data_IF_293270490777
#
_entry.id   IF_293270490777
#
_cell.length_a   1.000
_cell.length_b   1.000
_cell.length_c   1.000
_cell.angle_alpha   90.00
_cell.angle_beta   90.00
_cell.angle_gamma   90.00
#
_symmetry.space_group_name_H-M   'P 1'
#
loop_
_entity.id
_entity.type
_entity.pdbx_description
1 polymer ?
#
# COMPACT_ATOMS: atom_id res chain seq x y z
N UNK A 1 22.68 -1.69 33.32
CA UNK A 1 23.83 -0.79 31.99
C UNK A 1 24.13 -2.33 31.03
N UNK A 2 23.02 -2.82 30.48
CA UNK A 2 24.50 -3.43 29.14
C UNK A 2 24.38 -2.85 28.05
N UNK A 3 25.15 -1.41 28.31
CA UNK A 3 25.82 -0.66 27.31
C UNK A 3 26.17 -1.66 26.13
N UNK A 4 25.43 -2.25 25.23
CA UNK A 4 25.77 -2.84 23.91
C UNK A 4 25.81 -2.09 23.06
N UNK A 5 26.45 -2.33 21.83
CA UNK A 5 26.51 -1.81 20.34
C UNK A 5 24.71 -1.51 19.87
N UNK A 6 24.05 -2.56 20.65
CA UNK A 6 22.75 -3.08 19.85
C UNK A 6 21.71 -1.64 19.84
N UNK A 7 21.60 -0.64 20.59
CA UNK A 7 21.06 0.75 20.56
C UNK A 7 21.41 1.54 19.36
N UNK A 8 22.70 1.80 19.56
CA UNK A 8 23.10 2.24 18.17
C UNK A 8 22.85 1.80 16.89
N UNK A 9 23.23 0.45 16.60
CA UNK A 9 22.70 -0.20 15.59
C UNK A 9 21.43 -0.26 15.05
N UNK A 10 20.17 -0.53 15.70
CA UNK A 10 18.92 -0.04 15.64
C UNK A 10 18.68 1.29 15.54
N UNK A 11 18.82 2.13 16.20
CA UNK A 11 19.01 3.41 15.48
C UNK A 11 19.44 3.58 14.23
N UNK A 12 20.82 3.12 14.05
CA UNK A 12 20.65 3.25 12.19
C UNK A 12 20.22 2.46 11.28
N UNK A 13 19.70 1.50 11.66
CA UNK A 13 18.98 0.53 11.16
C UNK A 13 17.27 1.28 11.28
N UNK A 14 16.77 1.35 11.47
CA UNK A 14 15.14 2.31 12.00
C UNK A 14 15.71 3.05 11.13
N UNK A 15 16.48 4.10 10.85
CA UNK A 15 16.95 5.54 10.15
C UNK A 15 16.89 4.83 8.67
N UNK A 16 17.78 4.21 8.42
CA UNK A 16 18.14 3.73 7.27
C UNK A 16 16.62 3.07 6.13
N UNK A 17 16.25 2.28 6.90
CA UNK A 17 14.78 2.28 6.28
C UNK A 17 13.61 2.91 6.25
N UNK A 18 13.95 3.42 7.47
CA UNK A 18 12.50 4.51 7.48
C UNK A 18 12.74 5.40 6.01
N UNK A 19 14.04 5.95 5.94
CA UNK A 19 14.35 7.04 5.44
C UNK A 19 14.21 6.20 3.25
N UNK A 20 14.42 5.17 3.43
CA UNK A 20 14.01 4.54 1.67
C UNK A 20 12.53 4.42 1.69
N UNK A 21 11.60 4.29 3.16
CA UNK A 21 10.29 4.42 2.89
C UNK A 21 9.93 5.88 2.55
N UNK A 22 10.22 6.76 3.39
CA UNK A 22 9.91 7.98 2.80
C UNK A 22 10.20 8.18 1.92
N UNK A 23 11.40 8.32 0.82
CA UNK A 23 11.95 8.85 -0.16
C UNK A 23 11.12 7.63 -1.37
N UNK A 24 10.81 6.42 -0.92
CA UNK A 24 9.88 5.70 -1.93
C UNK A 24 8.17 6.15 -1.96
N UNK A 25 7.94 6.85 -1.04
CA UNK A 25 6.78 7.34 -0.44
C UNK A 25 6.50 9.29 -1.49
N UNK A 26 7.83 9.35 -1.37
CA UNK A 26 7.75 10.65 -2.36
C UNK A 26 7.45 10.41 -3.76
N UNK A 27 8.01 9.51 -4.27
CA UNK A 27 7.54 8.77 -5.56
C UNK A 27 6.65 8.71 -5.53
N UNK A 28 5.90 7.90 -4.99
CA UNK A 28 4.56 7.41 -4.76
C UNK A 28 3.14 8.51 -5.13
N UNK A 29 3.89 9.85 -4.40
CA UNK A 29 3.00 10.80 -4.40
C UNK A 29 3.33 11.60 -5.53
N UNK A 30 4.31 11.98 -5.86
CA UNK A 30 4.66 12.11 -7.84
C UNK A 30 3.79 11.32 -8.79
N UNK A 31 3.65 10.11 -8.18
CA UNK A 31 3.33 9.27 -9.83
C UNK A 31 1.60 9.66 -9.55
N UNK A 32 1.40 10.00 -8.18
CA UNK A 32 0.01 10.16 -7.91
C UNK A 32 -0.93 10.94 -8.40
N UNK A 33 0.24 12.32 -8.49
CA UNK A 33 -0.04 13.54 -8.47
C UNK A 33 0.11 13.48 -9.97
N UNK A 34 1.19 13.20 -10.74
CA UNK A 34 1.04 12.78 -12.47
C UNK A 34 -0.36 11.97 -12.71
N UNK A 35 -0.75 11.13 -12.50
CA UNK A 35 -1.94 10.70 -12.53
C UNK A 35 -3.01 11.68 -12.84
N UNK A 36 -3.46 12.41 -11.38
CA UNK A 36 -4.52 13.06 -11.57
C UNK A 36 -4.36 14.04 -12.43
N UNK A 37 -3.22 14.78 -12.76
CA UNK A 37 -2.88 15.65 -13.91
C UNK A 37 -3.22 14.92 -14.92
N UNK A 38 -2.74 14.06 -15.55
CA UNK A 38 -3.42 13.27 -16.95
C UNK A 38 -4.74 12.85 -16.86
N UNK A 39 -5.40 12.47 -15.80
CA UNK A 39 -6.67 12.09 -15.57
C UNK A 39 -7.48 13.49 -16.00
N UNK A 40 -6.86 14.89 -15.51
CA UNK A 40 -8.02 15.71 -15.15
C UNK A 40 -7.70 16.31 -16.98
N UNK A 41 -6.63 16.44 -17.43
CA UNK A 41 -6.78 16.82 -18.74
C UNK A 41 -7.67 15.66 -20.05
N UNK A 42 -8.28 14.32 -19.51
CA UNK A 42 -8.93 13.79 -20.39
C UNK A 42 -10.51 13.82 -19.53
N UNK A 43 -10.86 14.53 -18.36
CA UNK A 43 -11.69 14.72 -18.06
C UNK A 43 -12.57 15.73 -18.88
N UNK A 44 -11.75 16.85 -19.32
CA UNK A 44 -12.24 17.79 -20.12
C UNK A 44 -13.49 17.30 -21.52
N UNK A 45 -12.35 16.42 -21.76
CA UNK A 45 -12.66 15.42 -23.08
C UNK A 45 -13.93 14.52 -23.31
N UNK A 46 -14.09 13.55 -21.87
CA UNK A 46 -14.76 12.02 -21.79
C UNK A 46 -15.28 12.27 -20.08
N UNK A 47 -16.41 12.63 -20.26
CA UNK A 47 -17.28 12.18 -18.81
C UNK A 47 -17.45 11.38 -18.29
N UNK A 48 -16.02 10.36 -17.70
CA UNK A 48 -15.88 9.11 -17.01
C UNK A 48 -14.68 9.32 -15.75
N UNK A 49 -15.59 9.51 -14.67
CA UNK A 49 -14.83 9.46 -13.60
C UNK A 49 -13.53 8.55 -12.76
N UNK A 50 -13.11 8.20 -14.04
CA UNK A 50 -12.54 6.11 -13.30
C UNK A 50 -11.19 6.01 -12.87
N UNK A 51 -10.80 7.36 -13.85
CA UNK A 51 -8.95 7.54 -13.14
C UNK A 51 -8.75 8.15 -11.77
N UNK A 52 -9.70 8.99 -11.46
CA UNK A 52 -9.74 9.48 -10.59
C UNK A 52 -9.42 8.64 -9.08
N UNK A 53 -10.12 7.48 -8.74
CA UNK A 53 -10.50 6.91 -7.63
C UNK A 53 -9.33 5.78 -7.70
N UNK A 54 -8.68 5.37 -8.48
CA UNK A 54 -7.43 4.50 -8.41
C UNK A 54 -5.96 6.10 -8.37
N UNK A 55 -5.95 6.90 -8.89
CA UNK A 55 -5.01 8.30 -8.11
C UNK A 55 -5.20 8.81 -7.41
N UNK A 56 -6.52 8.42 -6.73
CA UNK A 56 -7.00 9.18 -5.32
C UNK A 56 -6.26 8.03 -3.97
N UNK A 57 -6.09 6.79 -4.28
CA UNK A 57 -5.82 5.65 -3.31
C UNK A 57 -3.73 5.83 -3.85
N UNK A 58 -3.93 5.71 -4.52
CA UNK A 58 -1.85 5.59 -4.62
C UNK A 58 -1.62 7.12 -3.91
N UNK A 59 -2.30 8.34 -4.46
CA UNK A 59 -1.66 9.52 -3.47
C UNK A 59 -2.14 9.52 -2.42
N UNK A 60 -3.17 9.20 -1.77
CA UNK A 60 -3.63 8.29 -0.47
C UNK A 60 -2.88 7.88 0.38
N UNK A 61 -2.15 6.76 -0.16
CA UNK A 61 -1.23 5.74 0.45
C UNK A 61 -0.09 6.08 0.49
N UNK A 62 0.35 6.83 -0.36
CA UNK A 62 1.62 7.28 -0.48
C UNK A 62 1.86 8.29 0.41
N UNK A 63 1.26 9.46 0.73
CA UNK A 63 1.34 10.24 1.69
C UNK A 63 0.88 10.11 2.95
N UNK A 64 0.56 8.80 3.34
CA UNK A 64 0.58 8.00 4.60
C UNK A 64 1.66 7.44 4.87
N UNK A 65 2.02 6.50 3.74
CA UNK A 65 3.62 6.10 3.95
C UNK A 65 4.83 7.39 4.40
N UNK A 66 4.59 8.46 3.23
CA UNK A 66 5.35 9.90 3.63
C UNK A 66 5.43 10.33 5.44
N UNK A 67 4.29 10.30 6.03
CA UNK A 67 3.87 10.72 7.33
C UNK A 67 5.05 9.58 8.01
N UNK A 68 4.14 8.44 8.13
CA UNK A 68 4.68 7.56 9.06
C UNK A 68 6.48 7.29 8.76
N UNK A 69 7.01 6.96 7.81
CA UNK A 69 8.37 7.48 7.24
C UNK A 69 9.15 8.85 8.61
N UNK A 70 8.54 9.78 7.58
CA UNK A 70 9.09 11.10 8.27
C UNK A 70 8.91 11.04 9.73
N UNK A 71 7.98 10.51 10.47
CA UNK A 71 8.04 10.18 12.13
C UNK A 71 9.07 9.22 12.13
N UNK A 72 9.70 8.46 11.89
CA UNK A 72 10.28 6.72 11.97
C UNK A 72 11.57 8.00 12.13
N UNK A 73 12.21 8.68 11.24
CA UNK A 73 12.96 9.38 10.66
C UNK A 73 13.49 10.18 11.65
N UNK A 74 12.23 11.35 11.82
CA UNK A 74 12.86 12.54 12.66
C UNK A 74 12.72 12.33 14.13
N UNK A 75 12.06 10.85 14.31
CA UNK A 75 12.05 10.25 15.95
C UNK A 75 13.29 9.78 16.21
N UNK A 76 13.89 8.98 15.17
CA UNK A 76 15.06 8.24 15.19
C UNK A 76 16.15 9.78 15.33
N UNK A 77 16.66 10.30 14.11
CA UNK A 77 17.38 11.63 14.33
C UNK A 77 17.33 12.42 15.10
N UNK A 78 16.07 12.88 15.82
CA UNK A 78 16.11 13.92 16.76
C UNK A 78 16.17 13.19 18.64
N UNK A 79 15.96 12.08 18.40
CA UNK A 79 15.17 11.30 19.74
C UNK A 79 14.38 11.45 20.21
N UNK A 80 13.32 12.08 19.62
CA UNK A 80 11.98 12.54 20.22
C UNK A 80 11.06 11.41 20.16
N UNK A 81 11.40 11.01 21.56
CA UNK A 81 9.69 10.05 21.89
C UNK A 81 8.48 10.48 21.58
N UNK A 82 8.22 11.85 21.40
CA UNK A 82 6.72 11.74 21.20
C UNK A 82 7.04 11.04 19.16
N UNK A 83 7.54 11.96 18.38
CA UNK A 83 7.84 11.28 17.22
C UNK A 83 8.34 9.51 17.32
N UNK A 84 8.78 8.98 18.37
CA UNK A 84 8.95 7.72 18.02
C UNK A 84 7.32 6.87 18.82
N UNK A 85 7.13 7.33 19.90
CA UNK A 85 5.60 6.45 20.03
C UNK A 85 4.62 6.68 19.09
N UNK A 86 4.36 8.24 18.18
CA UNK A 86 3.32 8.10 17.21
C UNK A 86 3.92 7.30 15.73
N UNK A 87 4.80 7.05 15.68
CA UNK A 87 5.32 6.27 14.65
C UNK A 87 5.27 4.92 14.84
N UNK A 88 5.22 4.27 16.58
CA UNK A 88 4.93 3.15 16.97
C UNK A 88 3.50 2.93 16.62
N UNK A 89 2.79 3.54 17.19
CA UNK A 89 1.00 3.70 17.21
C UNK A 89 0.91 3.66 15.35
N UNK A 90 1.48 4.21 14.82
CA UNK A 90 0.82 3.96 13.48
C UNK A 90 1.39 2.75 12.74
N UNK A 91 2.10 2.01 12.94
CA UNK A 91 2.73 0.76 12.95
C UNK A 91 1.38 -0.15 13.47
N UNK A 92 1.14 0.10 14.68
CA UNK A 92 0.54 -1.05 15.59
C UNK A 92 -1.07 -1.03 14.71
N UNK A 93 -1.28 0.49 14.22
CA UNK A 93 -2.75 0.51 13.45
C UNK A 93 -2.81 -0.16 12.24
N UNK A 94 -1.74 -0.13 11.36
CA UNK A 94 -1.22 -1.13 10.20
C UNK A 94 -1.37 -2.27 10.64
N UNK A 95 -0.65 -2.81 11.43
CA UNK A 95 -0.55 -4.19 11.67
C UNK A 95 -2.62 -5.07 12.10
N UNK A 96 -3.19 -4.37 12.99
CA UNK A 96 -4.20 -4.56 12.88
C UNK A 96 -5.32 -4.33 11.90
N UNK A 97 -4.91 -3.49 11.70
CA UNK A 97 -5.44 -3.44 9.53
C UNK A 97 -5.39 -4.25 9.21
N UNK A 98 -3.98 -4.65 8.70
CA UNK A 98 -3.76 -6.27 7.69
C UNK A 98 -4.82 -7.54 8.19
N UNK A 99 -4.51 -7.73 9.59
CA UNK A 99 -5.20 -8.52 9.81
C UNK A 99 -6.40 -8.40 9.88
N UNK A 100 -7.15 -7.37 10.21
CA UNK A 100 -9.16 -7.37 9.70
C UNK A 100 -9.28 -7.88 8.31
N UNK A 101 -8.12 -6.94 7.63
CA UNK A 101 -8.55 -6.88 5.85
C UNK A 101 -8.16 -8.72 5.37
N UNK A 102 -6.63 -8.92 6.27
CA UNK A 102 -6.32 -10.44 5.87
C UNK A 102 -8.27 -11.41 6.51
N UNK A 103 -8.66 -11.16 7.59
CA UNK A 103 -9.94 -12.41 8.07
C UNK A 103 -10.69 -11.98 6.91
N UNK A 104 -11.16 -10.53 6.88
CA UNK A 104 -12.43 -10.11 6.00
C UNK A 104 -12.08 -10.86 4.69
N UNK A 105 -11.03 -10.93 3.88
CA UNK A 105 -10.41 -11.60 2.38
C UNK A 105 -10.54 -12.91 2.98
N UNK A 106 -10.78 -13.59 3.95
CA UNK A 106 -10.57 -15.05 4.01
C UNK A 106 -11.83 -15.04 4.11
N UNK A 107 -13.30 -14.48 4.88
CA UNK A 107 -14.29 -15.10 5.33
C UNK A 107 -15.41 -14.77 3.83
N UNK A 108 -14.92 -13.84 3.27
CA UNK A 108 -15.20 -12.94 1.86
C UNK A 108 -15.19 -13.57 0.94
N UNK A 109 -14.35 -14.15 0.48
CA UNK A 109 -13.45 -15.22 -0.87
C UNK A 109 -14.22 -15.36 -1.39
N UNK A 110 -15.97 -15.68 -1.21
CA UNK A 110 -16.54 -15.97 -2.76
C UNK A 110 -17.25 -14.70 -3.41
N UNK A 111 -17.53 -13.60 -2.33
CA UNK A 111 -18.05 -12.93 -2.80
C UNK A 111 -16.92 -11.99 -3.46
N UNK A 112 -15.38 -12.04 -2.93
CA UNK A 112 -14.81 -11.29 -3.53
C UNK A 112 -14.28 -11.63 -4.86
N UNK A 113 -14.48 -12.88 -5.20
CA UNK A 113 -14.75 -13.59 -6.81
C UNK A 113 -15.22 -12.67 -7.77
N UNK A 114 -16.55 -12.82 -7.15
CA UNK A 114 -17.52 -12.23 -7.81
C UNK A 114 -17.44 -10.75 -8.06
N UNK A 115 -17.48 -9.96 -6.99
CA UNK A 115 -17.22 -8.69 -7.17
C UNK A 115 -15.61 -8.34 -8.54
N UNK A 116 -14.75 -8.88 -8.20
CA UNK A 116 -13.64 -8.55 -8.86
C UNK A 116 -14.11 -9.16 -10.72
N UNK A 117 -14.58 -10.49 -10.72
CA UNK A 117 -15.16 -10.34 -12.34
C UNK A 117 -16.13 -9.92 -12.60
N UNK A 118 -17.05 -9.21 -12.05
CA UNK A 118 -17.90 -7.85 -12.21
C UNK A 118 -16.98 -6.40 -12.67
N UNK A 119 -16.11 -6.04 -11.59
CA UNK A 119 -16.06 -4.97 -11.40
C UNK A 119 -14.43 -4.87 -12.78
N UNK A 120 -13.85 -6.33 -13.25
CA UNK A 120 -12.94 -6.08 -14.50
C UNK A 120 -13.76 -6.14 -15.34
N UNK A 121 -15.01 -7.15 -15.88
CA UNK A 121 -16.02 -7.34 -16.62
C UNK A 121 -16.36 -5.58 -16.90
N UNK A 122 -16.98 -4.31 -16.09
CA UNK A 122 -17.61 -3.96 -16.64
C UNK A 122 -16.51 -2.41 -16.84
N UNK A 123 -15.15 -2.47 -15.89
CA UNK A 123 -13.98 -1.54 -16.57
C UNK A 123 -13.50 -1.64 -18.07
N UNK A 124 -13.18 -3.29 -18.65
CA UNK A 124 -13.04 -3.54 -19.80
C UNK A 124 -14.23 -3.09 -21.15
N UNK A 125 -15.62 -3.42 -20.43
CA UNK A 125 -16.67 -2.69 -21.52
C UNK A 125 -16.65 -1.33 -21.46
N UNK A 126 -16.30 -0.58 -20.07
CA UNK A 126 -16.01 0.99 -19.85
C UNK A 126 -15.14 1.35 -21.12
N UNK A 127 -14.15 0.67 -20.88
CA UNK A 127 -13.01 0.99 -21.97
C UNK A 127 -13.02 0.71 -23.50
N UNK A 128 -14.17 0.54 -23.80
CA UNK A 128 -14.07 -0.04 -25.36
C UNK A 128 -15.64 0.57 -26.14
N UNK A 129 -16.58 0.46 -25.75
CA UNK A 129 -17.62 1.13 -25.75
C UNK A 129 -17.39 2.89 -26.94
N UNK A 130 -15.66 3.36 -26.71
CA UNK A 130 -15.11 4.26 -27.69
C UNK A 130 -15.26 4.11 -28.80
N UNK A 131 -14.71 2.75 -29.14
CA UNK A 131 -14.82 2.43 -30.46
C UNK A 131 -15.94 1.44 -31.16
N UNK A 132 -16.67 2.17 -31.87
CA UNK A 132 -17.94 1.57 -32.26
C UNK A 132 -18.11 0.20 -33.20
N UNK A 133 -16.65 0.04 -33.37
CA UNK A 133 -16.55 -1.17 -34.78
C UNK A 133 -15.67 -2.41 -33.88
N UNK A 134 -15.49 -2.55 -32.71
CA UNK A 134 -14.56 -3.54 -32.04
C UNK A 134 -15.36 -4.27 -30.75
N UNK A 135 -16.69 -3.89 -30.62
CA UNK A 135 -17.68 -4.18 -29.30
C UNK A 135 -18.13 -5.48 -29.76
N UNK A 136 -18.60 -6.03 -30.94
CA UNK A 136 -19.00 -7.97 -30.95
C UNK A 136 -17.66 -8.61 -30.53
N UNK A 137 -16.71 -8.36 -31.20
CA UNK A 137 -15.22 -8.72 -31.13
C UNK A 137 -14.84 -9.28 -29.43
N UNK A 138 -14.57 -7.96 -28.68
CA UNK A 138 -14.84 -7.48 -27.74
C UNK A 138 -15.70 -8.54 -26.29
N UNK A 139 -17.20 -8.45 -26.78
CA UNK A 139 -17.89 -9.04 -26.30
C UNK A 139 -17.56 -10.65 -26.49
N UNK A 140 -17.51 -10.96 -27.48
CA UNK A 140 -16.59 -12.84 -27.85
C UNK A 140 -15.64 -12.90 -27.20
N UNK A 141 -14.54 -12.10 -26.80
CA UNK A 141 -13.31 -12.19 -26.18
C UNK A 141 -13.84 -11.99 -24.72
N UNK A 142 -14.30 -11.46 -23.87
CA UNK A 142 -14.63 -11.07 -22.86
C UNK A 142 -15.31 -12.74 -22.21
N UNK A 143 -16.28 -13.22 -23.53
CA UNK A 143 -17.29 -14.30 -23.06
C UNK A 143 -16.79 -15.64 -23.68
N UNK A 144 -15.68 -15.45 -23.99
CA UNK A 144 -14.51 -17.11 -24.10
C UNK A 144 -13.70 -17.15 -23.03
N UNK A 145 -13.65 -16.02 -21.78
CA UNK A 145 -13.33 -16.53 -20.56
C UNK A 145 -11.92 -15.80 -20.14
N UNK A 146 -11.51 -14.61 -20.93
CA UNK A 146 -10.10 -14.07 -20.55
C UNK A 146 -10.10 -13.43 -19.18
N UNK A 147 -11.77 -12.91 -18.60
CA UNK A 147 -11.29 -12.42 -17.70
C UNK A 147 -11.54 -13.57 -16.43
N UNK A 148 -12.41 -14.52 -16.97
CA UNK A 148 -12.14 -15.68 -15.87
C UNK A 148 -10.48 -16.17 -15.90
N UNK A 149 -10.19 -16.29 -17.29
CA UNK A 149 -8.73 -16.95 -16.82
C UNK A 149 -7.73 -16.03 -16.19
N UNK A 150 -7.86 -14.68 -16.19
CA UNK A 150 -7.13 -13.90 -15.41
C UNK A 150 -7.43 -13.58 -14.27
N UNK A 151 -8.66 -14.04 -13.61
CA UNK A 151 -9.05 -14.19 -12.12
C UNK A 151 -8.17 -15.76 -11.59
N UNK A 152 -8.48 -16.47 -12.66
CA UNK A 152 -7.55 -18.10 -12.23
C UNK A 152 -6.29 -17.99 -12.02
N UNK A 153 -5.37 -16.74 -12.98
CA UNK A 153 -4.19 -16.52 -12.44
C UNK A 153 -4.21 -16.18 -11.57
N UNK A 154 -4.73 -15.00 -11.01
CA UNK A 154 -4.83 -14.06 -9.70
C UNK A 154 -4.67 -15.08 -8.63
N UNK A 155 -5.76 -16.31 -8.54
CA UNK A 155 -6.21 -17.12 -7.63
C UNK A 155 -4.88 -18.40 -7.42
N UNK A 156 -3.95 -18.74 -8.63
CA UNK A 156 -2.77 -19.04 -8.69
C UNK A 156 -1.62 -18.53 -8.15
N UNK A 157 -1.85 -16.86 -7.81
CA UNK A 157 -0.83 -16.11 -7.42
C UNK A 157 -0.99 -15.88 -6.13
N UNK A 158 -2.13 -16.52 -5.22
CA UNK A 158 -2.71 -15.62 -4.29
C UNK A 158 -1.44 -16.02 -3.12
N UNK A 159 -0.84 -16.84 -3.07
CA UNK A 159 0.23 -17.37 -2.47
C UNK A 159 1.23 -16.74 -2.48
N UNK A 160 1.69 -16.07 -3.59
CA UNK A 160 2.72 -14.56 -3.48
C UNK A 160 1.90 -13.46 -3.08
N UNK A 161 0.97 -13.29 -3.00
CA UNK A 161 0.41 -11.95 -2.57
C UNK A 161 0.16 -12.14 -0.70
N UNK A 162 -0.07 -13.38 -0.76
CA UNK A 162 -0.36 -13.81 1.08
C UNK A 162 0.95 -13.82 1.68
N UNK A 163 2.12 -14.15 1.10
CA UNK A 163 3.94 -14.01 1.00
C UNK A 163 4.43 -12.59 1.37
N UNK A 164 3.75 -11.54 0.32
CA UNK A 164 4.02 -10.65 0.59
C UNK A 164 3.37 -9.55 2.23
N UNK A 165 2.30 -9.67 2.01
CA UNK A 165 1.85 -9.46 3.30
C UNK A 165 2.08 -10.11 4.35
N UNK A 166 2.34 -10.64 4.01
CA UNK A 166 3.33 -12.01 5.58
C UNK A 166 4.80 -11.46 6.17
N UNK A 167 5.07 -10.99 4.73
CA UNK A 167 6.69 -10.14 4.86
C UNK A 167 6.56 -8.63 5.23
N UNK A 168 5.09 -8.08 4.79
CA UNK A 168 5.00 -6.62 5.29
C UNK A 168 4.62 -6.83 7.35
N UNK A 169 4.11 -7.49 7.33
CA UNK A 169 3.51 -7.55 8.93
C UNK A 169 4.83 -8.31 9.46
N UNK A 170 6.15 -8.89 9.41
CA UNK A 170 6.65 -9.60 10.11
C UNK A 170 8.12 -7.93 10.29
N UNK A 171 7.97 -7.83 8.88
CA UNK A 171 8.84 -5.94 8.84
C UNK A 171 8.62 -5.16 9.36
N UNK A 172 7.12 -5.11 9.57
CA UNK A 172 6.39 -3.98 10.66
C UNK A 172 6.86 -4.71 11.93
N UNK A 173 6.45 -5.66 12.76
CA UNK A 173 6.90 -6.12 14.40
C UNK A 173 8.61 -6.16 14.19
N UNK A 174 9.26 -5.95 13.08
CA UNK A 174 10.78 -5.82 13.82
C UNK A 174 10.81 -4.21 13.67
N UNK A 175 10.49 -3.41 13.12
CA UNK A 175 10.37 -2.36 12.73
C UNK A 175 9.91 -1.30 14.72
N UNK A 176 8.81 -2.09 14.70
CA UNK A 176 8.44 -2.21 16.11
C UNK A 176 9.22 -1.94 17.16
N UNK A 177 9.72 -3.37 17.15
CA UNK A 177 11.04 -3.74 18.24
C UNK A 177 12.17 -3.03 17.90
N UNK A 178 12.59 -2.30 17.10
CA UNK A 178 13.71 -1.56 16.81
C UNK A 178 13.06 0.30 17.35
N UNK A 179 12.23 0.21 17.39
CA UNK A 179 11.55 1.79 17.99
C UNK A 179 11.27 1.39 19.03
N UNK A 180 10.67 0.35 20.10
CA UNK A 180 10.71 0.53 20.91
C UNK A 180 12.35 0.35 22.09
N UNK A 181 13.74 -0.50 21.49
CA UNK A 181 14.68 -0.11 21.73
C UNK A 181 15.05 1.30 21.88
N UNK A 182 15.02 1.80 20.69
CA UNK A 182 15.51 3.33 21.14
C UNK A 182 14.84 3.99 21.64
N UNK A 183 13.22 4.15 21.94
CA UNK A 183 12.66 4.68 23.17
C UNK A 183 12.80 4.57 24.18
N UNK A 184 12.97 3.33 24.46
CA UNK A 184 14.44 2.98 25.85
C UNK A 184 15.55 3.65 25.75
N UNK A 185 16.27 3.40 25.09
CA UNK A 185 17.76 4.09 25.57
C UNK A 185 17.47 5.42 24.92
N UNK A 186 16.47 6.15 24.75
CA UNK A 186 16.38 7.53 24.71
C UNK A 186 15.50 8.04 26.16
N UNK A 187 15.22 7.12 26.72
CA UNK A 187 14.53 7.50 28.18
C UNK A 187 15.68 7.12 29.33
N UNK A 188 16.63 6.32 29.12
CA UNK A 188 17.59 6.35 29.52
C UNK A 188 18.78 7.32 29.90
N UNK A 189 18.62 7.38 28.96
CA UNK A 189 19.42 9.17 28.86
C UNK A 189 18.63 10.64 29.69
N UNK A 190 17.53 10.85 29.95
CA UNK A 190 17.21 11.56 29.83
C UNK A 190 17.02 11.70 31.90
#
# INVERSE_FOLDING_TARGET
MVAGCGPKIAKLLLLIINFAVWASSLALVGLGIWMLVEASRFEELFSEDKITPVAGIILGLGCFCFIVGFCGCCGAMKENICFLKTYFCLLLLIVLGELTAGILALVYKGELEGSMTEGMTKTISESYEQYTSATETIDYMQEKGCVAASIGKIESNIAILAGVCLGVLVFEIIAMMFSCCVIDAVQEKA
#
